data_IF_949832497303
#
_entry.id   IF_949832497303
#
_cell.length_a   1.000
_cell.length_b   1.000
_cell.length_c   1.000
_cell.angle_alpha   90.00
_cell.angle_beta   90.00
_cell.angle_gamma   90.00
#
_symmetry.space_group_name_H-M   'P 1'
#
loop_
_entity.id
_entity.type
_entity.pdbx_description
1 polymer ?
#
# COMPACT_ATOMS: atom_id res chain seq x y z
N UNK A 1 -19.94 7.87 10.41
CA UNK A 1 -20.19 8.17 11.42
C UNK A 1 -19.06 8.85 12.36
N UNK A 2 -19.55 9.45 13.27
CA UNK A 2 -18.86 10.68 14.12
C UNK A 2 -18.00 10.02 15.40
N UNK A 3 -17.05 10.41 15.29
CA UNK A 3 -16.15 9.75 16.66
C UNK A 3 -16.10 10.43 17.80
N UNK A 4 -15.50 10.37 18.74
CA UNK A 4 -15.42 11.20 19.90
C UNK A 4 -14.49 12.24 20.03
N UNK A 5 -13.82 12.50 19.01
CA UNK A 5 -12.81 13.44 18.55
C UNK A 5 -13.36 14.69 17.60
N UNK A 6 -15.07 14.02 17.08
CA UNK A 6 -15.28 15.01 16.36
C UNK A 6 -15.26 15.00 14.65
N UNK A 7 -14.45 13.65 14.43
CA UNK A 7 -14.12 13.27 12.77
C UNK A 7 -15.19 12.27 12.59
N UNK A 8 -15.87 12.92 11.30
CA UNK A 8 -16.60 11.76 10.05
C UNK A 8 -15.86 10.86 9.83
N UNK A 9 -16.66 9.54 9.87
CA UNK A 9 -15.58 8.70 8.72
C UNK A 9 -16.71 7.89 8.05
N UNK A 10 -16.59 7.50 6.66
CA UNK A 10 -17.06 6.06 6.12
C UNK A 10 -16.93 4.99 6.13
N UNK A 11 -17.63 4.24 6.30
CA UNK A 11 -17.00 2.54 6.73
C UNK A 11 -17.62 2.01 5.44
N UNK A 12 -16.60 1.42 4.72
CA UNK A 12 -17.48 0.52 3.33
C UNK A 12 -16.65 -1.09 3.51
N UNK A 13 -17.11 -2.62 2.93
CA UNK A 13 -16.23 -3.34 3.04
C UNK A 13 -15.53 -3.28 1.65
N UNK A 14 -14.22 -4.18 1.72
CA UNK A 14 -13.83 -4.04 0.52
C UNK A 14 -13.05 -5.93 0.56
N UNK A 15 -13.03 -5.99 -0.62
CA UNK A 15 -12.07 -7.27 -1.20
C UNK A 15 -10.64 -6.99 -1.24
N UNK A 16 -9.96 -7.67 -0.60
CA UNK A 16 -8.33 -7.03 -1.00
C UNK A 16 -7.77 -8.36 -1.24
N UNK A 17 -8.14 -9.63 -1.25
CA UNK A 17 -7.22 -10.90 -1.63
C UNK A 17 -8.69 -11.90 -2.35
N UNK A 18 -8.10 -12.64 -3.55
CA UNK A 18 -8.86 -13.45 -3.63
C UNK A 18 -9.02 -15.19 -3.19
N UNK A 19 -8.59 -14.91 -1.91
CA UNK A 19 -8.43 -16.24 -1.40
C UNK A 19 -9.20 -16.80 -1.34
N UNK A 20 -10.71 -16.15 -1.07
CA UNK A 20 -11.91 -16.71 -1.42
C UNK A 20 -12.72 -15.72 -1.23
N UNK A 21 -14.33 -16.09 -1.89
CA UNK A 21 -15.38 -14.90 -2.36
C UNK A 21 -15.86 -13.96 -0.80
N UNK A 22 -15.52 -14.81 0.19
CA UNK A 22 -16.25 -14.18 1.11
C UNK A 22 -15.29 -12.82 2.07
N UNK A 23 -14.05 -12.82 1.68
CA UNK A 23 -13.73 -12.55 2.36
C UNK A 23 -13.76 -11.07 2.14
N UNK A 24 -13.64 -10.49 3.39
CA UNK A 24 -14.28 -9.01 3.19
C UNK A 24 -13.38 -8.27 4.30
N UNK A 25 -12.98 -7.24 3.98
CA UNK A 25 -12.34 -6.36 5.08
C UNK A 25 -13.19 -4.63 5.10
N UNK A 26 -12.97 -4.23 6.49
CA UNK A 26 -13.28 -3.09 6.47
C UNK A 26 -12.36 -1.84 6.34
N UNK A 27 -12.86 -0.95 5.25
CA UNK A 27 -11.85 0.62 4.83
C UNK A 27 -12.79 1.43 5.57
N UNK A 28 -11.86 2.55 5.88
CA UNK A 28 -12.15 3.40 6.34
C UNK A 28 -11.73 5.03 5.84
N UNK A 29 -12.46 5.93 5.50
CA UNK A 29 -12.04 7.17 4.78
C UNK A 29 -13.00 8.34 5.50
N UNK A 30 -12.07 9.07 5.38
CA UNK A 30 -12.60 10.34 5.81
C UNK A 30 -14.04 11.49 4.80
N UNK A 31 -15.04 11.54 6.43
CA UNK A 31 -16.12 12.09 5.59
C UNK A 31 -16.21 13.16 6.11
N UNK A 32 -17.12 13.90 5.62
CA UNK A 32 -17.15 15.37 6.21
C UNK A 32 -18.50 16.24 5.95
N UNK A 33 -18.69 17.21 6.07
CA UNK A 33 -19.68 18.31 5.07
C UNK A 33 -19.08 19.26 5.01
N UNK A 34 -19.46 19.80 3.12
CA UNK A 34 -19.15 20.86 2.65
C UNK A 34 -19.88 22.40 3.49
N UNK A 35 -19.46 23.64 2.70
CA UNK A 35 -19.87 24.59 2.87
C UNK A 35 -21.90 24.58 2.85
N UNK A 36 -22.40 23.76 2.37
CA UNK A 36 -23.45 23.93 2.24
C UNK A 36 -24.54 22.66 3.08
N UNK A 37 -23.50 21.86 4.08
CA UNK A 37 -24.33 20.84 4.56
C UNK A 37 -24.37 19.75 3.91
N UNK A 38 -23.96 19.19 2.61
CA UNK A 38 -23.59 18.16 2.39
C UNK A 38 -22.73 17.26 2.54
N UNK A 39 -22.82 15.96 2.80
CA UNK A 39 -21.96 15.24 3.45
C UNK A 39 -21.37 14.29 2.09
N UNK A 40 -19.87 14.34 2.25
CA UNK A 40 -18.79 14.02 0.91
C UNK A 40 -18.12 12.78 2.20
N UNK A 41 -17.59 11.96 1.28
CA UNK A 41 -16.63 10.95 1.59
C UNK A 41 -15.23 11.32 0.79
N UNK A 42 -14.65 11.72 1.39
CA UNK A 42 -12.94 11.68 0.91
C UNK A 42 -12.15 10.47 0.87
N UNK A 43 -12.23 9.56 -0.65
CA UNK A 43 -11.62 8.90 -0.93
C UNK A 43 -10.10 8.70 -1.35
N UNK A 44 -9.35 10.51 -1.28
CA UNK A 44 -8.37 10.72 -1.72
C UNK A 44 -7.37 10.46 -0.42
N UNK A 45 -6.21 9.44 -1.02
CA UNK A 45 -5.34 8.98 0.20
C UNK A 45 -5.90 8.22 1.53
N UNK A 46 -7.23 7.38 1.32
CA UNK A 46 -7.76 6.38 1.63
C UNK A 46 -7.05 5.34 2.59
N UNK A 47 -5.66 4.84 1.67
CA UNK A 47 -4.88 4.00 1.93
C UNK A 47 -3.69 4.31 2.44
N UNK A 48 -3.15 5.50 2.86
CA UNK A 48 -2.56 6.54 3.63
C UNK A 48 -2.47 6.25 4.54
N UNK A 49 -1.22 6.08 5.73
CA UNK A 49 -1.29 6.03 7.45
C UNK A 49 -1.98 7.60 8.17
N UNK A 50 -3.17 7.12 8.87
CA UNK A 50 -3.73 8.37 9.14
C UNK A 50 -3.92 7.92 10.38
N UNK A 51 -3.81 9.58 11.71
CA UNK A 51 -3.69 9.62 12.80
C UNK A 51 -5.51 9.28 12.77
N UNK A 52 -5.83 8.75 13.43
CA UNK A 52 -7.37 8.46 13.97
C UNK A 52 -7.66 9.16 15.69
N UNK A 53 -6.99 9.09 16.02
CA UNK A 53 -7.13 9.96 17.53
C UNK A 53 -6.56 11.07 17.92
N UNK A 54 -7.23 12.33 16.60
CA UNK A 54 -7.35 13.57 16.90
C UNK A 54 -8.03 13.98 15.98
N UNK A 55 -8.91 15.43 16.87
CA UNK A 55 -9.60 15.78 15.52
C UNK A 55 -8.78 16.45 14.35
N UNK A 56 -9.34 16.64 13.39
CA UNK A 56 -8.73 17.17 11.95
C UNK A 56 -10.18 18.65 11.89
N UNK A 57 -9.44 19.53 11.61
CA UNK A 57 -10.20 20.87 11.29
C UNK A 57 -10.45 20.70 9.67
N UNK A 58 -10.08 19.91 8.93
CA UNK A 58 -10.11 20.02 7.30
C UNK A 58 -10.24 18.53 6.90
N UNK A 59 -11.29 17.90 6.14
CA UNK A 59 -11.65 16.66 6.21
C UNK A 59 -10.59 16.53 4.66
N UNK A 60 -10.42 17.52 4.20
CA UNK A 60 -9.39 17.35 3.10
C UNK A 60 -7.97 17.43 2.90
N UNK A 61 -7.96 17.54 4.53
CA UNK A 61 -6.24 18.10 4.51
C UNK A 61 -5.44 16.48 4.43
N UNK A 62 -4.03 17.07 3.46
CA UNK A 62 -3.38 16.07 3.06
C UNK A 62 -2.70 15.14 4.45
N UNK A 63 -2.01 14.04 4.09
CA UNK A 63 -1.43 13.37 4.73
C UNK A 63 -0.10 14.10 5.25
N UNK A 64 0.00 13.74 6.94
CA UNK A 64 1.37 14.28 7.03
C UNK A 64 2.71 13.49 6.65
N UNK A 65 2.60 12.17 6.15
CA UNK A 65 3.57 11.49 5.79
C UNK A 65 3.62 11.83 4.57
N UNK A 66 4.76 11.53 3.82
CA UNK A 66 4.76 11.69 2.03
C UNK A 66 5.00 10.18 1.92
N UNK A 67 4.64 9.48 0.36
CA UNK A 67 5.33 8.57 -0.15
C UNK A 67 6.35 8.52 -0.70
N UNK A 68 7.43 7.57 -0.36
CA UNK A 68 9.15 7.68 -0.01
C UNK A 68 9.35 6.30 -1.05
N UNK A 69 8.56 5.90 -1.46
CA UNK A 69 9.18 4.13 -1.79
C UNK A 69 8.37 4.35 -3.72
N UNK A 70 7.86 5.49 -4.43
CA UNK A 70 7.23 5.92 -5.59
C UNK A 70 8.43 5.79 -6.51
N UNK A 71 8.40 4.30 -7.74
CA UNK A 71 9.47 4.41 -8.47
C UNK A 71 11.78 4.19 -7.68
N UNK A 72 11.08 3.53 -6.86
CA UNK A 72 12.72 3.46 -6.05
C UNK A 72 12.79 2.19 -6.64
N UNK A 73 14.53 1.98 -6.46
CA UNK A 73 15.28 0.59 -7.30
C UNK A 73 15.10 -0.25 -6.62
N UNK A 74 14.63 -1.44 -6.89
CA UNK A 74 14.17 -2.36 -6.21
C UNK A 74 14.89 -4.03 -6.88
N UNK A 75 15.34 -4.64 -5.95
CA UNK A 75 16.11 -5.89 -6.28
C UNK A 75 14.91 -7.04 -5.07
N UNK A 76 15.72 -8.31 -5.63
CA UNK A 76 14.89 -9.30 -4.85
C UNK A 76 15.89 -10.97 -5.39
N UNK A 77 15.44 -11.48 -4.42
CA UNK A 77 16.26 -12.87 -4.50
C UNK A 77 16.19 -13.95 -6.04
N UNK A 78 14.96 -13.79 -6.30
CA UNK A 78 14.28 -14.41 -7.70
C UNK A 78 13.46 -13.40 -8.04
N UNK A 79 13.23 -13.25 -9.63
CA UNK A 79 11.62 -12.49 -10.00
C UNK A 79 11.21 -13.80 -11.19
N UNK A 80 10.09 -13.91 -11.01
CA UNK A 80 9.23 -14.70 -12.39
C UNK A 80 9.03 -13.36 -13.78
N UNK A 81 9.42 -13.89 -14.90
CA UNK A 81 9.28 -13.45 -16.23
C UNK A 81 7.95 -12.64 -16.13
N UNK A 82 8.37 -11.08 -16.14
CA UNK A 82 6.99 -10.29 -16.28
C UNK A 82 6.56 -10.05 -14.80
N UNK A 83 7.16 -10.40 -13.96
CA UNK A 83 7.16 -10.07 -12.57
C UNK A 83 7.99 -9.57 -11.77
N UNK A 84 8.12 -7.92 -12.19
CA UNK A 84 9.53 -7.80 -12.23
C UNK A 84 9.36 -7.07 -10.61
N UNK A 85 10.51 -6.90 -9.45
CA UNK A 85 10.39 -6.25 -8.29
C UNK A 85 10.33 -4.52 -8.14
N UNK A 86 10.32 -3.83 -9.49
CA UNK A 86 9.75 -2.79 -9.19
C UNK A 86 8.42 -2.33 -9.61
N UNK A 87 7.88 -3.45 -9.66
CA UNK A 87 6.60 -3.79 -9.72
C UNK A 87 5.61 -3.19 -8.47
N UNK A 88 6.23 -3.77 -7.52
CA UNK A 88 6.49 -3.35 -5.85
C UNK A 88 6.41 -1.88 -5.33
N UNK A 89 7.03 -0.65 -6.28
CA UNK A 89 6.54 0.30 -6.07
C UNK A 89 5.81 1.43 -7.09
N UNK A 90 5.46 1.10 -8.00
CA UNK A 90 4.63 1.73 -9.12
C UNK A 90 3.64 1.91 -9.00
N UNK A 91 3.09 2.12 -7.70
CA UNK A 91 1.76 2.33 -7.17
C UNK A 91 0.42 1.88 -8.10
N UNK A 92 0.68 0.69 -9.20
CA UNK A 92 -0.62 -0.18 -9.62
C UNK A 92 -0.92 -1.63 -8.58
N UNK A 93 -1.55 -1.44 -8.10
CA UNK A 93 -2.49 -2.45 -8.07
C UNK A 93 -2.79 -3.98 -8.47
N UNK A 94 -2.91 -3.69 -10.06
CA UNK A 94 -2.56 -5.11 -10.71
C UNK A 94 -1.52 -5.39 -11.30
N UNK A 95 -0.38 -4.53 -11.22
CA UNK A 95 0.86 -5.25 -11.06
C UNK A 95 1.55 -5.89 -9.79
N UNK A 96 2.49 -6.73 -10.02
CA UNK A 96 3.05 -7.24 -8.68
C UNK A 96 4.42 -7.85 -8.77
N UNK A 97 5.43 -7.69 -8.23
CA UNK A 97 6.64 -8.77 -7.99
C UNK A 97 5.88 -10.25 -7.60
N UNK A 98 6.82 -11.42 -8.34
CA UNK A 98 6.46 -12.93 -7.73
C UNK A 98 7.92 -13.52 -7.85
N UNK A 99 7.85 -14.35 -6.74
CA UNK A 99 9.51 -15.10 -6.73
C UNK A 99 9.04 -16.21 -7.51
N UNK A 100 10.22 -16.91 -8.29
CA UNK A 100 10.19 -17.90 -8.94
C UNK A 100 9.61 -19.44 -8.06
N UNK A 101 10.24 -19.10 -6.78
CA UNK A 101 9.94 -20.49 -5.53
C UNK A 101 8.89 -19.62 -4.57
N UNK A 102 8.63 -20.48 -3.65
CA UNK A 102 8.08 -20.87 -2.77
C UNK A 102 8.34 -20.99 -1.32
N UNK A 103 10.17 -21.52 -1.84
CA UNK A 103 10.58 -21.99 -0.09
C UNK A 103 10.80 -20.25 0.55
N UNK A 104 10.94 -20.53 1.99
CA UNK A 104 11.15 -19.91 2.86
C UNK A 104 12.41 -19.28 2.85
N UNK A 105 12.46 -17.51 2.52
CA UNK A 105 13.22 -17.23 2.65
C UNK A 105 13.83 -16.08 1.03
N UNK A 106 12.57 -16.22 0.39
CA UNK A 106 12.35 -15.63 -0.62
C UNK A 106 12.30 -13.58 -0.44
N UNK A 107 12.85 -12.72 -1.08
CA UNK A 107 13.24 -11.56 -0.40
C UNK A 107 13.45 -10.35 -1.47
N UNK A 108 12.68 -9.61 -1.38
CA UNK A 108 12.39 -8.35 -2.01
C UNK A 108 13.22 -6.61 -1.19
N UNK A 109 14.05 -6.41 -1.63
CA UNK A 109 15.16 -5.26 -1.19
C UNK A 109 14.79 -4.07 -1.93
N UNK A 110 14.79 -2.75 -1.23
CA UNK A 110 14.56 -1.52 -1.76
C UNK A 110 15.31 -0.54 -1.52
N UNK A 111 15.78 0.41 -2.32
CA UNK A 111 17.07 1.71 -2.14
C UNK A 111 16.14 2.55 -2.02
N UNK A 112 15.96 3.54 -0.91
CA UNK A 112 15.30 5.01 -1.42
C UNK A 112 16.21 6.23 -1.92
N UNK A 113 17.52 5.89 -2.32
CA UNK A 113 18.30 6.62 -2.81
C UNK A 113 19.30 7.17 -1.84
N UNK A 114 18.58 7.57 -0.79
CA UNK A 114 19.38 8.67 0.79
C UNK A 114 18.48 8.16 1.88
N UNK A 115 19.34 8.28 2.71
CA UNK A 115 18.72 8.16 4.34
C UNK A 115 17.21 9.65 4.35
N UNK A 116 16.55 9.08 4.87
CA UNK A 116 14.84 9.50 4.71
C UNK A 116 14.45 9.00 6.45
N UNK A 117 13.80 9.49 6.77
CA UNK A 117 12.93 9.58 8.23
C UNK A 117 11.29 8.91 7.93
N UNK A 118 11.68 7.66 8.21
CA UNK A 118 10.71 7.02 7.56
C UNK A 118 9.96 6.52 8.93
N UNK A 119 8.73 6.47 8.57
CA UNK A 119 7.35 6.58 9.81
C UNK A 119 6.86 5.27 9.73
N UNK A 120 6.23 5.00 8.57
CA UNK A 120 5.46 3.21 8.29
C UNK A 120 6.12 2.96 7.01
N UNK A 121 5.66 1.41 7.00
CA UNK A 121 5.80 0.75 5.82
C UNK A 121 4.59 -0.16 5.82
N UNK A 122 4.32 0.15 4.63
CA UNK A 122 2.79 -0.88 4.23
C UNK A 122 3.34 -1.87 3.12
N UNK A 123 2.65 -3.29 3.42
CA UNK A 123 3.44 -4.09 2.65
C UNK A 123 2.08 -4.88 2.43
N UNK A 124 1.55 -5.36 0.53
CA UNK A 124 1.00 -5.22 0.01
C UNK A 124 1.14 -7.02 -0.17
N UNK A 125 0.40 -7.53 -0.11
CA UNK A 125 0.72 -8.90 -0.69
C UNK A 125 -0.58 -9.15 -1.51
N UNK A 126 0.20 -9.65 -3.04
CA UNK A 126 -1.11 -10.27 -3.90
C UNK A 126 -1.19 -12.00 -4.25
N UNK A 127 -2.06 -12.15 -4.73
CA UNK A 127 -2.46 -13.41 -5.31
C UNK A 127 -1.89 -13.74 -6.58
N UNK A 128 -1.66 -14.52 -7.30
CA UNK A 128 -1.69 -14.81 -8.42
C UNK A 128 -0.69 -16.26 -7.96
N UNK A 129 -1.80 -17.14 -9.15
CA UNK A 129 -1.80 -18.31 -9.73
C UNK A 129 -1.83 -19.08 -8.39
N UNK A 130 -3.04 -19.06 -7.42
CA UNK A 130 -3.52 -19.83 -6.00
C UNK A 130 -4.26 -21.33 -6.93
N UNK A 131 -3.92 -21.91 -6.69
CA UNK A 131 -5.02 -23.18 -6.49
C UNK A 131 -6.13 -23.01 -5.28
N UNK A 132 -7.01 -22.62 -6.07
CA UNK A 132 -8.46 -22.37 -4.59
C UNK A 132 -9.55 -23.63 -5.29
N UNK A 133 -9.09 -24.39 -6.20
CA UNK A 133 -9.50 -25.80 -6.41
C UNK A 133 -10.69 -26.73 -5.07
N UNK A 134 -11.69 -26.29 -5.23
CA UNK A 134 -12.55 -26.78 -3.87
C UNK A 134 -12.50 -28.31 -3.97
N UNK A 135 -12.48 -28.77 -2.96
CA UNK A 135 -12.59 -30.25 -2.40
C UNK A 135 -14.13 -30.13 -3.17
N UNK A 136 -14.71 -30.98 -4.30
CA UNK A 136 -16.24 -31.22 -4.05
C UNK A 136 -16.71 -30.18 -4.40
N UNK A 137 -16.50 -29.93 -5.85
CA UNK A 137 -17.53 -28.97 -6.33
C UNK A 137 -19.06 -28.89 -6.58
N UNK A 138 -19.39 -28.29 -5.68
CA UNK A 138 -21.40 -28.31 -5.79
C UNK A 138 -21.77 -26.68 -6.13
N UNK A 139 -22.24 -26.64 -7.43
CA UNK A 139 -22.25 -25.94 -8.32
C UNK A 139 -24.00 -24.60 -6.88
N UNK A 140 -23.12 -24.11 -6.75
CA UNK A 140 -24.59 -22.36 -5.83
C UNK A 140 -24.11 -22.86 -4.51
N UNK A 141 -23.11 -23.88 -3.96
CA UNK A 141 -22.80 -23.73 -2.61
C UNK A 141 -21.08 -22.70 -2.46
N UNK A 142 -21.78 -21.39 -1.66
CA UNK A 142 -20.56 -20.70 -0.77
C UNK A 142 -19.93 -21.59 -0.22
N UNK A 143 -18.72 -21.59 -0.67
CA UNK A 143 -17.50 -22.13 0.18
C UNK A 143 -17.50 -21.01 1.45
N UNK A 144 -16.82 -21.66 2.52
CA UNK A 144 -15.80 -20.90 3.45
C UNK A 144 -14.63 -21.69 3.97
N UNK A 145 -13.64 -21.11 3.04
CA UNK A 145 -11.98 -21.59 3.25
C UNK A 145 -11.75 -21.95 5.25
N UNK A 146 -12.30 -23.32 5.67
CA UNK A 146 -11.89 -23.38 7.46
C UNK A 146 -10.42 -23.34 7.41
N UNK A 147 -9.66 -23.10 6.78
CA UNK A 147 -8.24 -23.69 6.87
C UNK A 147 -7.69 -22.43 7.33
N UNK A 148 -6.59 -22.52 8.05
CA UNK A 148 -5.51 -21.38 8.97
C UNK A 148 -4.41 -21.23 7.85
N UNK A 149 -5.08 -20.01 7.31
CA UNK A 149 -3.64 -19.47 6.86
C UNK A 149 -2.71 -18.25 7.39
N UNK A 150 -1.51 -18.19 7.15
CA UNK A 150 -0.14 -16.99 7.65
C UNK A 150 0.02 -16.48 6.63
N UNK A 151 0.50 -15.60 7.18
CA UNK A 151 1.52 -14.56 6.63
C UNK A 151 2.89 -14.44 7.47
N UNK A 152 3.78 -15.12 7.25
CA UNK A 152 5.17 -14.87 7.68
C UNK A 152 6.08 -14.66 6.84
N UNK A 153 6.69 -13.28 7.63
CA UNK A 153 8.11 -12.13 7.07
C UNK A 153 8.84 -11.72 8.21
N UNK A 154 9.93 -10.74 7.68
CA UNK A 154 10.83 -10.58 8.47
C UNK A 154 11.35 -9.59 7.15
N UNK A 155 10.96 -7.98 8.09
CA UNK A 155 11.41 -6.48 7.67
C UNK A 155 12.46 -6.09 8.22
N UNK A 156 13.74 -5.89 7.54
CA UNK A 156 14.89 -5.49 8.21
C UNK A 156 15.52 -3.81 6.93
N UNK A 157 15.99 -3.12 7.76
CA UNK A 157 16.56 -1.83 7.36
C UNK A 157 17.90 -1.55 7.89
N UNK A 158 18.21 -1.00 7.13
CA UNK A 158 19.83 0.09 7.05
C UNK A 158 19.91 1.01 6.38
N UNK A 159 20.29 1.71 7.57
CA UNK A 159 21.16 3.49 6.79
C UNK A 159 22.36 3.39 5.77
N UNK A 160 23.05 1.95 5.52
CA UNK A 160 24.74 1.99 4.61
C UNK A 160 24.31 1.08 3.92
N UNK A 161 23.11 0.09 4.06
CA UNK A 161 23.22 -1.14 2.70
C UNK A 161 24.31 -2.29 3.54
N UNK A 162 24.65 -2.11 4.72
CA UNK A 162 25.75 -3.36 5.38
C UNK A 162 25.22 -3.79 6.84
N UNK A 163 24.75 -2.97 7.74
CA UNK A 163 24.60 -2.78 9.08
C UNK A 163 23.01 -2.65 8.86
N UNK A 164 22.50 -4.06 9.02
CA UNK A 164 20.91 -4.50 9.21
C UNK A 164 20.09 -4.62 10.28
N UNK A 165 19.09 -3.98 11.04
CA UNK A 165 18.26 -4.25 12.30
C UNK A 165 17.16 -4.37 11.67
N UNK A 166 16.50 -5.46 12.64
CA UNK A 166 15.29 -5.94 12.19
C UNK A 166 14.22 -4.46 12.79
N UNK A 167 13.12 -4.03 11.77
CA UNK A 167 12.47 -3.18 11.88
C UNK A 167 11.47 -3.62 12.30
N UNK A 168 10.65 -4.89 11.66
CA UNK A 168 9.74 -5.48 12.60
C UNK A 168 9.41 -7.47 11.83
N UNK A 169 9.38 -8.10 12.94
CA UNK A 169 10.13 -9.93 13.21
C UNK A 169 8.35 -10.30 13.26
N UNK A 170 7.62 -10.73 11.69
CA UNK A 170 6.51 -11.67 11.93
C UNK A 170 6.62 -13.06 11.52
N UNK A 171 8.10 -13.46 11.86
CA UNK A 171 8.11 -14.79 11.19
C UNK A 171 7.75 -15.81 11.96
N UNK A 172 7.23 -15.47 13.22
CA UNK A 172 5.98 -16.48 13.92
C UNK A 172 4.62 -16.13 13.74
N UNK A 173 4.04 -15.16 13.38
CA UNK A 173 3.19 -15.20 13.09
C UNK A 173 1.59 -16.18 13.31
N UNK A 174 0.64 -16.56 13.53
CA UNK A 174 -0.52 -16.98 13.36
C UNK A 174 -1.66 -16.68 12.64
N UNK A 175 -1.63 -15.60 12.32
CA UNK A 175 -2.48 -14.61 11.56
C UNK A 175 -2.56 -14.04 9.80
N UNK A 176 -3.43 -14.41 9.03
CA UNK A 176 -3.22 -14.27 7.63
C UNK A 176 -3.27 -12.13 7.25
N UNK A 177 -2.42 -11.93 7.14
CA UNK A 177 -2.47 -10.46 7.01
C UNK A 177 -1.85 -9.99 5.39
N UNK A 178 -2.79 -9.82 4.06
CA UNK A 178 -2.44 -9.72 2.93
C UNK A 178 -2.36 -7.94 3.24
N UNK A 179 -2.95 -7.22 3.97
CA UNK A 179 -2.44 -5.71 3.98
C UNK A 179 -1.45 -5.64 5.71
N UNK A 180 -0.40 -5.60 5.30
CA UNK A 180 0.18 -5.27 7.01
C UNK A 180 1.11 -3.98 7.20
N UNK A 181 0.54 -3.51 8.21
CA UNK A 181 1.18 -2.35 8.62
C UNK A 181 2.77 -2.08 9.68
N UNK A 182 3.47 -1.28 9.66
CA UNK A 182 4.65 -1.46 10.61
C UNK A 182 5.01 0.09 10.60
N UNK A 183 4.46 1.10 12.20
CA UNK A 183 4.49 2.03 12.02
C UNK A 183 5.44 2.49 13.52
N UNK A 184 5.92 3.57 12.72
CA UNK A 184 7.51 3.71 14.11
C UNK A 184 6.91 5.85 13.86
N UNK A 185 6.25 5.92 14.95
CA UNK A 185 5.88 7.06 14.96
C UNK A 185 6.96 8.51 15.41
N UNK A 186 8.06 7.73 15.97
CA UNK A 186 9.49 8.29 16.04
C UNK A 186 10.09 8.58 15.11
N UNK A 187 9.58 8.12 13.92
CA UNK A 187 10.83 7.63 12.81
C UNK A 187 11.78 6.86 13.11
N UNK A 188 12.43 6.49 12.10
CA UNK A 188 14.28 5.60 11.68
C UNK A 188 14.21 6.16 10.38
N UNK A 189 15.84 6.83 10.63
CA UNK A 189 16.52 7.30 9.48
C UNK A 189 17.17 6.24 8.73
N UNK A 190 16.66 5.61 8.09
CA UNK A 190 17.04 4.34 6.67
C UNK A 190 16.92 4.62 5.24
N UNK A 191 17.81 4.07 4.60
CA UNK A 191 17.65 4.27 2.75
C UNK A 191 17.30 2.72 2.54
N UNK A 192 17.74 1.81 3.06
CA UNK A 192 17.61 0.24 2.34
C UNK A 192 16.56 -0.21 3.49
N UNK A 193 15.59 -1.22 3.05
CA UNK A 193 14.86 -1.76 3.23
C UNK A 193 14.93 -3.66 2.61
N UNK A 194 14.59 -4.45 3.39
CA UNK A 194 14.81 -6.02 3.18
C UNK A 194 13.33 -6.84 3.61
N UNK A 195 12.63 -7.05 2.94
CA UNK A 195 11.57 -7.69 2.61
C UNK A 195 11.58 -9.01 2.84
N UNK A 196 11.89 -10.43 3.55
CA UNK A 196 12.18 -11.43 3.60
C UNK A 196 10.74 -12.10 3.90
N UNK A 197 10.44 -13.05 2.90
CA UNK A 197 9.48 -13.93 2.89
C UNK A 197 9.21 -15.46 3.42
N UNK A 198 8.84 -15.62 4.25
CA UNK A 198 8.35 -16.90 4.98
C UNK A 198 7.34 -18.41 4.39
N UNK A 199 6.42 -17.43 4.75
CA UNK A 199 5.10 -18.36 4.39
C UNK A 199 4.13 -17.01 4.24
N UNK A 200 3.12 -18.00 2.78
CA UNK A 200 2.02 -17.10 2.45
C UNK A 200 1.00 -18.20 2.11
N UNK A 201 -0.37 -17.91 2.06
CA UNK A 201 -1.24 -18.69 2.29
C UNK A 201 -1.42 -19.05 0.75
N UNK A 202 -1.92 -20.92 0.45
CA UNK A 202 -2.09 -21.27 -0.29
C UNK A 202 -0.68 -22.04 -0.49
N UNK A 203 0.03 -22.09 -0.56
CA UNK A 203 1.73 -22.77 -0.87
C UNK A 203 2.07 -21.62 -2.11
N UNK A 204 1.92 -20.55 -2.01
CA UNK A 204 2.11 -19.82 -3.74
C UNK A 204 2.79 -19.26 -3.38
N UNK A 205 3.63 -18.60 -4.51
CA UNK A 205 5.16 -18.04 -4.83
C UNK A 205 4.61 -16.77 -3.96
N UNK A 206 6.18 -16.24 -3.22
CA UNK A 206 5.43 -15.09 -2.79
C UNK A 206 5.20 -13.57 -3.71
N UNK A 207 4.07 -13.09 -3.50
CA UNK A 207 3.97 -11.97 -4.28
C UNK A 207 3.40 -10.34 -3.80
N UNK A 208 4.14 -9.58 -4.32
CA UNK A 208 4.16 -8.16 -3.26
C UNK A 208 3.66 -7.27 -4.63
N UNK A 209 2.71 -6.77 -4.18
CA UNK A 209 2.17 -5.57 -5.03
C UNK A 209 2.33 -4.27 -4.55
N UNK A 210 2.88 -4.03 -3.59
CA UNK A 210 3.09 -3.01 -2.94
C UNK A 210 4.03 -2.82 -1.62
N UNK A 211 5.00 -2.87 -1.78
CA UNK A 211 6.15 -2.21 -0.44
C UNK A 211 6.24 -0.77 -0.34
N UNK A 212 5.07 -0.19 0.36
CA UNK A 212 5.03 1.30 0.49
C UNK A 212 5.70 1.86 2.00
N UNK A 213 6.45 2.94 1.53
CA UNK A 213 7.28 3.21 2.49
C UNK A 213 6.75 4.98 2.63
N UNK A 214 6.35 5.10 3.90
CA UNK A 214 5.75 6.82 4.26
C UNK A 214 6.77 7.25 5.36
N UNK A 215 6.93 8.21 5.20
CA UNK A 215 7.65 9.60 6.05
C UNK A 215 7.98 10.59 5.48
N UNK A 216 8.93 11.46 6.05
CA UNK A 216 9.53 12.38 5.53
C UNK A 216 11.03 12.58 4.04
N UNK A 217 10.81 13.14 3.61
CA UNK A 217 11.94 13.69 3.02
C UNK A 217 12.91 14.39 3.00
N UNK A 218 14.24 14.70 2.40
CA UNK A 218 15.22 15.88 3.00
C UNK A 218 14.99 17.03 1.96
N UNK A 219 14.16 17.00 0.75
CA UNK A 219 13.47 17.69 0.06
C UNK A 219 12.55 19.16 0.61
N UNK A 220 12.08 20.25 -0.03
CA UNK A 220 10.84 20.85 0.09
C UNK A 220 10.24 20.66 -0.55
N UNK A 221 8.51 20.57 -0.29
CA UNK A 221 7.60 20.12 -1.10
C UNK A 221 7.42 20.66 -2.01
N UNK A 222 7.46 20.29 -3.22
CA UNK A 222 7.37 20.78 -4.96
C UNK A 222 6.06 21.80 -4.78
N UNK A 223 6.06 22.64 -5.73
CA UNK A 223 5.11 23.99 -6.02
C UNK A 223 4.00 23.28 -6.58
N UNK A 224 3.16 23.70 -6.06
CA UNK A 224 1.70 23.18 -6.80
C UNK A 224 1.65 23.09 -8.66
N UNK A 225 1.37 22.53 -9.16
CA UNK A 225 1.37 21.94 -10.49
C UNK A 225 0.35 23.45 -11.39
N UNK A 226 1.13 24.16 -12.24
CA UNK A 226 0.35 24.59 -13.21
C UNK A 226 -0.41 23.71 -14.19
N UNK A 227 -1.38 23.76 -14.29
CA UNK A 227 -2.48 23.24 -15.23
C UNK A 227 -3.23 23.96 -15.98
N UNK A 228 -4.17 23.78 -16.77
CA UNK A 228 -4.80 24.13 -17.51
C UNK A 228 -6.06 23.28 -17.80
N UNK A 229 -7.10 23.17 -17.76
CA UNK A 229 -8.53 22.28 -17.45
C UNK A 229 -9.32 23.05 -18.74
N UNK A 230 -9.28 22.50 -20.12
CA UNK A 230 -10.37 22.36 -20.86
C UNK A 230 -11.71 21.21 -21.29
N UNK A 231 -13.02 21.44 -21.14
CA UNK A 231 -13.75 21.12 -21.54
C UNK A 231 -14.03 20.40 -23.04
N UNK A 232 -13.61 19.39 -23.36
CA UNK A 232 -13.73 18.86 -24.51
C UNK A 232 -14.72 18.05 -25.17
N UNK A 233 -15.56 17.51 -24.64
CA UNK A 233 -16.69 17.12 -24.87
C UNK A 233 -17.95 17.38 -23.63
N UNK A 234 -18.93 16.81 -23.60
CA UNK A 234 -20.35 16.67 -22.70
C UNK A 234 -19.91 16.32 -21.51
N UNK A 235 -18.89 14.96 -21.41
CA UNK A 235 -18.46 14.32 -20.11
C UNK A 235 -17.11 14.00 -20.36
N UNK A 236 -16.47 15.02 -21.03
CA UNK A 236 -14.92 14.89 -21.32
C UNK A 236 -13.59 16.07 -21.18
N UNK A 237 -13.33 16.38 -20.39
CA UNK A 237 -12.10 17.18 -19.50
C UNK A 237 -10.92 16.86 -20.06
N UNK A 238 -10.18 17.71 -21.28
CA UNK A 238 -8.04 17.51 -20.91
C UNK A 238 -7.53 18.64 -19.80
N UNK A 239 -6.94 18.29 -19.13
CA UNK A 239 -6.00 18.35 -18.33
C UNK A 239 -4.82 18.85 -18.88
N UNK A 240 -3.94 19.59 -19.00
CA UNK A 240 -2.62 19.70 -18.96
C UNK A 240 -1.83 20.55 -18.23
N UNK A 241 -0.96 19.63 -17.93
CA UNK A 241 -0.07 20.13 -16.41
C UNK A 241 1.21 20.56 -16.86
N UNK A 242 1.58 21.51 -16.97
CA UNK A 242 3.16 22.21 -16.91
C UNK A 242 4.19 20.81 -16.56
N UNK A 243 5.56 20.71 -17.12
CA UNK A 243 6.22 20.22 -16.35
C UNK A 243 7.29 20.79 -15.14
N UNK A 244 7.25 20.46 -14.13
CA UNK A 244 8.07 21.16 -13.03
C UNK A 244 9.03 20.57 -12.68
N UNK A 245 10.35 21.02 -12.80
CA UNK A 245 11.75 20.22 -12.52
C UNK A 245 11.87 20.02 -11.40
N UNK A 246 11.18 20.55 -9.79
CA UNK A 246 11.14 19.96 -8.79
C UNK A 246 10.40 19.17 -8.52
N UNK A 247 9.73 18.36 -9.05
CA UNK A 247 8.58 17.31 -9.24
C UNK A 247 9.21 16.06 -9.84
N UNK A 248 9.39 14.50 -9.59
CA UNK A 248 9.87 13.52 -10.28
C UNK A 248 8.74 12.56 -10.81
N UNK A 249 7.44 13.36 -10.28
CA UNK A 249 6.26 12.71 -11.44
C UNK A 249 4.70 13.51 -10.64
N UNK A 250 3.91 13.04 -11.53
CA UNK A 250 2.84 13.48 -10.89
C UNK A 250 1.58 12.44 -11.06
N UNK A 251 1.09 12.42 -9.60
CA UNK A 251 0.19 11.46 -9.23
C UNK A 251 -1.36 12.12 -9.51
N UNK A 252 -2.09 11.32 -10.95
CA UNK A 252 -4.05 12.37 -10.46
C UNK A 252 -4.48 10.99 -10.30
N UNK A 253 -5.43 11.69 -8.90
CA UNK A 253 -6.15 10.30 -8.33
C UNK A 253 -7.51 11.25 -8.71
N UNK A 254 -7.91 10.96 -10.03
CA UNK A 254 -9.09 11.00 -10.51
C UNK A 254 -10.30 10.40 -10.11
N UNK A 255 -11.11 10.50 -9.25
CA UNK A 255 -12.14 9.93 -8.95
C UNK A 255 -13.48 10.25 -9.85
N UNK A 256 -13.74 9.82 -10.59
CA UNK A 256 -15.26 10.21 -11.74
C UNK A 256 -16.23 9.35 -10.93
#
# INVERSE_FOLDING_TARGET
MEDRYGNWWHTATMQISKNHDMERRVGIWRAGFDKDGVLFCNQQFGDWPMAVEQAKEDPWAEPEWYLLSYQKAMTASSSEEGREPSFATDENIQTWWRAVGNQPGEWISMDLGEVKDVRAVQINFADDKIDSSLPGERQGERYIDPSQHKTRWLLEASADGTNYFVLADKSDAETNLPHDFVVKEEGVQIRYLKLTVFEVPYNQNPCISGLRVFGFGNGEKPSAPQYQAERTGTMDMRITIEPQTDAVGYLSLIHI
#
